data_IF_500341837470
#
_entry.id   IF_500341837470
#
_cell.length_a   1.000
_cell.length_b   1.000
_cell.length_c   1.000
_cell.angle_alpha   90.00
_cell.angle_beta   90.00
_cell.angle_gamma   90.00
#
_symmetry.space_group_name_H-M   'P 1'
#
loop_
_entity.id
_entity.type
_entity.pdbx_description
1 polymer ?
#
# COMPACT_ATOMS: atom_id res chain seq x y z
N UNK A 1 6.84 -1.40 -13.61
CA UNK A 1 6.10 -0.42 -12.88
C UNK A 1 4.62 -0.63 -12.64
N UNK A 2 4.15 -0.77 -11.64
CA UNK A 2 2.48 -1.09 -10.63
C UNK A 2 2.81 -0.25 -9.93
N UNK A 3 1.21 0.41 -9.45
CA UNK A 3 1.27 1.38 -8.47
C UNK A 3 0.24 0.31 -7.72
N UNK A 4 0.15 0.71 -6.37
CA UNK A 4 -1.09 0.07 -5.07
C UNK A 4 -1.33 1.36 -4.66
N UNK A 5 -2.76 2.03 -4.34
CA UNK A 5 -3.86 2.21 -3.64
C UNK A 5 -4.60 1.93 -2.82
N UNK A 6 -3.88 2.27 -1.26
CA UNK A 6 -4.98 2.02 -0.24
C UNK A 6 -5.66 2.85 0.17
N UNK A 7 -7.23 3.27 0.28
CA UNK A 7 -7.96 4.01 0.94
C UNK A 7 -8.78 3.53 2.30
N UNK A 8 -8.47 4.13 3.32
CA UNK A 8 -8.68 4.05 4.80
C UNK A 8 -10.54 4.65 5.03
N UNK A 9 -11.53 4.35 4.61
CA UNK A 9 -12.48 5.05 5.45
C UNK A 9 -12.68 4.56 6.47
N UNK A 10 -13.93 6.07 7.69
CA UNK A 10 -14.45 5.44 8.78
C UNK A 10 -15.56 4.71 8.07
N UNK A 11 -16.31 3.94 9.05
CA UNK A 11 -17.05 3.23 8.48
C UNK A 11 -18.41 3.52 8.76
N UNK A 12 -18.13 4.31 9.84
CA UNK A 12 -19.57 5.72 10.47
C UNK A 12 -20.29 6.87 9.15
N UNK A 13 -19.26 7.24 9.05
CA UNK A 13 -19.06 8.47 8.10
C UNK A 13 -18.97 8.46 6.53
N UNK A 14 -18.32 7.11 6.41
CA UNK A 14 -18.11 7.25 5.24
C UNK A 14 -17.39 8.16 4.39
N UNK A 15 -15.97 8.60 5.80
CA UNK A 15 -14.87 9.92 5.36
C UNK A 15 -13.73 9.14 5.29
N UNK A 16 -12.82 9.61 4.19
CA UNK A 16 -11.27 8.86 3.96
C UNK A 16 -10.60 9.61 5.42
N UNK A 17 -10.06 8.77 6.27
CA UNK A 17 -9.32 8.97 7.14
C UNK A 17 -7.96 8.86 7.49
N UNK A 18 -7.44 7.75 5.98
CA UNK A 18 -5.97 7.81 5.45
C UNK A 18 -5.98 7.23 3.74
N UNK A 19 -5.54 7.56 3.12
CA UNK A 19 -4.81 7.19 1.91
C UNK A 19 -3.09 7.08 1.59
N UNK A 20 -2.86 5.85 1.33
CA UNK A 20 -1.56 5.40 1.53
C UNK A 20 -1.42 4.76 -0.29
N UNK A 21 0.07 5.13 -0.92
CA UNK A 21 0.61 4.83 -2.20
C UNK A 21 1.67 3.76 -1.96
N UNK A 22 1.46 2.89 -2.72
CA UNK A 22 2.75 2.27 -2.74
C UNK A 22 3.10 1.44 -4.48
N UNK A 23 4.63 2.49 -4.49
CA UNK A 23 5.08 1.90 -5.93
C UNK A 23 5.92 0.77 -6.24
N UNK A 24 6.18 -0.40 -7.16
CA UNK A 24 6.98 -1.47 -7.33
C UNK A 24 7.16 -1.61 -8.58
N UNK A 25 8.19 -1.95 -8.69
CA UNK A 25 8.76 -2.72 -10.02
C UNK A 25 8.91 -3.90 -9.87
N UNK A 26 8.03 -4.67 -10.77
CA UNK A 26 7.97 -5.55 -10.46
C UNK A 26 9.10 -6.75 -11.87
N UNK A 27 9.75 -5.65 -12.62
CA UNK A 27 10.16 -6.60 -13.45
C UNK A 27 9.80 -6.95 -15.10
N UNK A 28 10.06 -7.98 -15.78
CA UNK A 28 9.68 -7.93 -16.75
C UNK A 28 8.74 -9.80 -16.21
N UNK A 29 8.74 -10.38 -15.17
CA UNK A 29 8.43 -11.89 -15.03
C UNK A 29 7.86 -11.39 -13.86
N UNK A 30 6.24 -10.99 -13.17
CA UNK A 30 6.08 -10.94 -12.20
C UNK A 30 5.04 -12.00 -11.52
N UNK A 31 5.23 -13.72 -12.14
CA UNK A 31 4.76 -14.77 -11.79
C UNK A 31 5.80 -15.14 -10.18
N UNK A 32 6.82 -15.03 -10.14
CA UNK A 32 8.03 -15.46 -9.19
C UNK A 32 7.57 -14.90 -8.00
N UNK A 33 8.45 -15.72 -6.97
CA UNK A 33 8.25 -15.69 -5.44
C UNK A 33 8.86 -14.21 -4.94
N UNK A 34 9.69 -13.32 -6.23
CA UNK A 34 10.88 -11.92 -5.92
C UNK A 34 9.38 -11.41 -6.30
N UNK A 35 8.33 -11.24 -7.26
CA UNK A 35 7.24 -10.38 -7.42
C UNK A 35 6.36 -10.27 -5.90
N UNK A 36 5.91 -11.52 -5.02
CA UNK A 36 5.36 -11.81 -4.07
C UNK A 36 6.34 -10.20 -2.93
N UNK A 37 7.64 -10.86 -2.69
CA UNK A 37 8.24 -10.28 -1.83
C UNK A 37 8.49 -8.66 -1.62
N UNK A 38 8.45 -8.20 -3.11
CA UNK A 38 8.38 -6.77 -3.29
C UNK A 38 7.43 -6.19 -3.18
N UNK A 39 6.17 -7.06 -3.65
CA UNK A 39 4.45 -6.54 -3.55
C UNK A 39 4.76 -6.32 -1.84
N UNK A 40 5.06 -7.20 -1.17
CA UNK A 40 4.91 -7.25 0.47
C UNK A 40 5.74 -6.08 1.20
N UNK A 41 7.49 -5.91 0.67
CA UNK A 41 7.98 -4.70 1.24
C UNK A 41 7.48 -3.42 0.74
N UNK A 42 7.03 -3.22 -0.31
CA UNK A 42 6.41 -2.21 -0.46
C UNK A 42 4.81 -1.78 0.08
N UNK A 43 4.32 -2.81 0.16
CA UNK A 43 3.27 -2.91 1.37
C UNK A 43 3.10 -2.03 2.70
N UNK A 44 4.36 -2.97 3.60
CA UNK A 44 4.81 -2.93 4.51
C UNK A 44 5.43 -1.44 4.75
N UNK A 45 5.87 -0.51 3.40
CA UNK A 45 6.71 0.78 3.57
C UNK A 45 5.33 1.47 3.56
N UNK A 46 4.05 1.12 3.11
CA UNK A 46 3.18 1.96 2.86
C UNK A 46 2.67 1.95 4.51
N UNK A 47 2.46 1.10 4.99
CA UNK A 47 1.63 1.07 6.50
C UNK A 47 2.91 1.04 7.31
N UNK A 48 3.80 1.28 7.18
CA UNK A 48 4.69 1.91 8.55
C UNK A 48 4.31 3.31 9.22
N UNK A 49 3.52 3.78 8.47
CA UNK A 49 3.10 5.41 9.05
C UNK A 49 1.56 5.54 9.05
N UNK A 50 0.95 4.20 9.21
CA UNK A 50 -0.77 3.68 9.39
C UNK A 50 -0.65 3.11 10.66
N UNK A 51 -1.75 3.69 11.23
CA UNK A 51 -2.44 4.61 11.32
C UNK A 51 -2.18 5.89 11.45
N UNK A 52 -2.35 7.13 10.60
CA UNK A 52 -1.18 8.17 11.17
C UNK A 52 -2.12 9.09 12.54
N UNK A 53 -1.03 8.93 12.85
CA UNK A 53 -1.14 9.75 14.61
C UNK A 53 -2.17 10.75 14.47
N UNK A 54 -2.89 11.16 15.46
CA UNK A 54 -3.77 11.91 15.64
C UNK A 54 -3.09 13.36 15.40
N UNK A 55 -3.61 14.55 14.91
CA UNK A 55 -3.02 15.83 14.69
C UNK A 55 -3.12 16.53 16.25
#
# INVERSE_FOLDING_TARGET
>A
QGTLILDVVDGDSKQLVWRGDAQADLGSDPSGSDAQKKIDEATKKMLSNFPPKPS
#
